data_IF_838483094343
#
_entry.id   IF_838483094343
#
_cell.length_a   1.000
_cell.length_b   1.000
_cell.length_c   1.000
_cell.angle_alpha   90.00
_cell.angle_beta   90.00
_cell.angle_gamma   90.00
#
_symmetry.space_group_name_H-M   'P 1'
#
loop_
_entity.id
_entity.type
_entity.pdbx_description
1 polymer ?
#
# COMPACT_ATOMS: atom_id res chain seq x y z
N UNK A 1 17.48 -4.71 12.58
CA UNK A 1 16.86 -4.95 11.06
C UNK A 1 15.66 -3.80 11.23
N UNK A 2 15.56 -2.75 12.40
CA UNK A 2 14.65 -1.78 12.65
C UNK A 2 14.81 -0.19 12.03
N UNK A 3 16.33 -0.29 11.38
CA UNK A 3 16.13 0.87 10.38
C UNK A 3 15.40 1.35 9.48
N UNK A 4 15.12 -0.29 8.77
CA UNK A 4 14.08 0.12 7.15
C UNK A 4 12.50 0.38 7.30
N UNK A 5 12.20 -0.22 8.32
CA UNK A 5 10.71 0.41 8.41
C UNK A 5 10.66 1.91 8.98
N UNK A 6 11.47 2.53 9.14
CA UNK A 6 11.50 3.86 10.21
C UNK A 6 11.51 5.07 8.35
N UNK A 7 12.90 4.77 8.00
CA UNK A 7 13.07 4.92 6.38
C UNK A 7 11.65 5.22 5.65
N UNK A 8 11.18 3.70 5.60
CA UNK A 8 10.08 3.71 4.70
C UNK A 8 8.57 4.79 4.93
N UNK A 9 8.17 4.91 6.16
CA UNK A 9 7.55 5.39 6.94
C UNK A 9 7.59 7.16 6.75
N UNK A 10 8.87 7.26 7.13
CA UNK A 10 9.24 8.55 6.85
C UNK A 10 9.34 8.99 5.33
N UNK A 11 9.66 7.95 4.74
CA UNK A 11 9.90 8.44 3.13
C UNK A 11 8.15 9.05 2.76
N UNK A 12 7.28 7.86 2.72
CA UNK A 12 5.95 7.97 2.96
C UNK A 12 5.18 9.63 3.18
N UNK A 13 5.80 9.70 4.52
CA UNK A 13 5.43 11.04 5.14
C UNK A 13 5.66 12.28 4.41
N UNK A 14 7.37 11.75 4.09
CA UNK A 14 7.83 12.92 3.23
C UNK A 14 7.38 13.26 1.91
N UNK A 15 6.75 12.62 1.21
CA UNK A 15 6.15 12.46 0.03
C UNK A 15 4.79 13.23 0.20
N UNK A 16 4.43 13.23 1.15
CA UNK A 16 3.05 13.40 1.13
C UNK A 16 2.93 14.92 2.04
N UNK A 17 4.20 15.24 2.71
CA UNK A 17 4.11 16.80 2.94
C UNK A 17 4.97 17.58 1.54
N UNK A 18 5.51 17.15 0.57
CA UNK A 18 6.09 17.45 -0.34
C UNK A 18 4.64 17.77 -1.16
N UNK A 19 3.74 16.73 -1.10
CA UNK A 19 3.14 16.77 -1.95
C UNK A 19 1.94 17.98 -1.78
N UNK A 20 1.68 17.96 -0.06
CA UNK A 20 0.84 19.14 0.32
C UNK A 20 1.06 20.52 -0.83
N UNK A 21 2.48 20.85 -0.07
CA UNK A 21 3.15 21.82 -0.51
C UNK A 21 3.10 22.10 -2.30
N UNK A 22 3.28 21.35 -2.67
CA UNK A 22 2.96 21.73 -4.18
C UNK A 22 1.40 21.70 -4.63
N UNK A 23 0.62 21.56 -3.79
CA UNK A 23 -0.33 21.72 -3.82
C UNK A 23 -1.16 23.57 -4.29
N UNK A 24 -0.32 24.04 -3.03
CA UNK A 24 -0.18 25.59 -2.94
C UNK A 24 -0.37 26.22 -4.18
N UNK A 25 -0.99 26.71 -4.78
CA UNK A 25 -1.41 28.12 -6.02
C UNK A 25 -0.10 28.93 -5.73
N UNK A 26 0.47 29.48 -4.73
CA UNK A 26 2.35 30.45 -4.47
C UNK A 26 2.82 29.82 -4.80
N UNK A 27 3.09 28.24 -5.67
CA UNK A 27 4.45 27.80 -5.47
C UNK A 27 4.84 28.06 -6.73
N UNK A 28 5.19 28.66 -6.98
CA UNK A 28 5.86 28.88 -8.85
C UNK A 28 6.09 27.50 -9.67
N UNK A 29 6.09 27.77 -10.62
CA UNK A 29 5.94 26.37 -11.72
C UNK A 29 6.79 25.70 -11.64
N UNK A 30 8.21 26.14 -11.89
CA UNK A 30 9.26 25.19 -11.69
C UNK A 30 10.15 24.82 -10.11
N UNK A 31 9.83 25.40 -9.52
CA UNK A 31 9.60 24.50 -7.91
C UNK A 31 8.58 23.25 -8.04
N UNK A 32 7.32 23.82 -8.57
CA UNK A 32 6.66 22.82 -8.67
C UNK A 32 7.12 21.65 -9.51
N UNK A 33 7.39 21.72 -10.85
CA UNK A 33 8.47 20.53 -11.76
C UNK A 33 9.35 19.78 -10.55
N UNK A 34 10.49 20.73 -9.56
CA UNK A 34 11.29 19.91 -8.96
C UNK A 34 10.96 19.14 -8.02
N UNK A 35 9.71 19.72 -7.52
CA UNK A 35 9.13 18.93 -6.31
C UNK A 35 8.35 17.52 -6.83
N UNK A 36 7.82 17.56 -7.78
CA UNK A 36 7.32 16.25 -8.40
C UNK A 36 8.67 15.34 -9.07
N UNK A 37 9.66 15.66 -9.60
CA UNK A 37 10.56 14.83 -9.72
C UNK A 37 11.18 14.41 -8.71
N UNK A 38 11.18 15.05 -7.43
CA UNK A 38 12.08 14.57 -5.97
C UNK A 38 11.00 13.49 -5.79
N UNK A 39 9.48 13.87 -5.89
CA UNK A 39 8.70 12.66 -5.06
C UNK A 39 8.69 11.89 -6.32
N UNK A 40 8.48 11.47 -7.45
CA UNK A 40 8.90 10.83 -8.55
C UNK A 40 10.61 9.94 -8.64
N UNK A 41 11.15 10.20 -7.84
CA UNK A 41 13.00 9.73 -7.26
C UNK A 41 12.67 9.14 -5.26
N UNK A 42 12.02 9.76 -5.02
CA UNK A 42 11.52 9.35 -3.32
C UNK A 42 10.59 7.75 -3.82
N UNK A 43 9.32 7.87 -4.80
CA UNK A 43 8.86 6.70 -5.06
C UNK A 43 8.84 5.61 -5.50
N UNK A 44 10.44 5.75 -6.31
CA UNK A 44 11.12 4.74 -6.86
C UNK A 44 11.71 3.95 -5.32
N UNK A 45 11.11 2.56 -5.45
CA UNK A 45 11.82 1.67 -4.10
C UNK A 45 13.24 1.12 -4.96
N UNK A 46 14.33 0.88 -3.76
CA UNK A 46 15.85 0.73 -4.63
C UNK A 46 15.47 -0.84 -4.85
N UNK A 47 15.93 -1.12 -5.71
CA UNK A 47 16.77 -2.37 -6.16
C UNK A 47 17.20 -2.99 -4.59
N UNK A 48 16.91 -3.80 -4.23
CA UNK A 48 17.19 -4.45 -2.97
C UNK A 48 16.43 -4.58 -2.02
N UNK A 49 15.08 -3.96 -1.49
CA UNK A 49 14.25 -3.83 -0.64
C UNK A 49 12.65 -4.70 -0.64
N UNK A 50 13.21 -5.77 0.38
CA UNK A 50 12.07 -6.79 0.77
C UNK A 50 10.94 -6.60 0.58
N UNK A 51 10.28 -7.18 -0.15
CA UNK A 51 8.51 -6.78 -0.19
C UNK A 51 7.76 -6.46 1.15
N UNK A 52 7.02 -5.28 1.36
CA UNK A 52 6.25 -4.87 1.91
C UNK A 52 5.49 -6.30 2.76
N UNK A 53 6.41 -7.32 3.63
CA UNK A 53 5.16 -8.25 4.31
C UNK A 53 3.73 -7.52 5.41
N UNK A 54 3.92 -6.22 5.39
CA UNK A 54 2.89 -5.65 6.14
C UNK A 54 1.64 -5.83 5.92
N UNK A 55 0.62 -6.39 6.12
CA UNK A 55 -1.09 -7.10 6.09
C UNK A 55 -0.86 -7.98 5.21
N UNK A 56 0.03 -9.04 4.51
CA UNK A 56 0.12 -10.14 4.17
C UNK A 56 -0.35 -11.18 5.29
N UNK A 57 0.17 -11.35 5.80
CA UNK A 57 -0.76 -12.24 7.15
C UNK A 57 -2.17 -12.29 7.83
N UNK A 58 -2.33 -10.91 7.12
CA UNK A 58 -4.35 -10.57 7.60
C UNK A 58 -4.80 -11.10 6.18
N UNK A 59 -3.98 -11.10 5.11
CA UNK A 59 -4.84 -11.56 3.73
C UNK A 59 -4.57 -12.60 3.72
N UNK A 60 -3.69 -13.54 4.12
CA UNK A 60 -3.74 -15.32 4.14
C UNK A 60 -4.51 -15.57 5.28
N UNK A 61 -5.01 -14.96 6.10
CA UNK A 61 -5.83 -15.40 6.94
C UNK A 61 -7.75 -15.48 6.32
N UNK A 62 -7.47 -14.30 6.02
CA UNK A 62 -8.96 -13.71 4.70
C UNK A 62 -9.15 -14.55 3.78
N UNK A 63 -7.88 -14.87 3.14
CA UNK A 63 -7.83 -16.10 1.90
C UNK A 63 -8.49 -17.48 2.11
N UNK A 64 -7.75 -17.92 3.64
CA UNK A 64 -8.05 -19.30 4.02
C UNK A 64 -9.60 -19.40 4.81
N UNK A 65 -10.11 -18.36 4.94
CA UNK A 65 -11.43 -18.04 5.54
C UNK A 65 -12.63 -18.04 4.51
N UNK A 66 -11.93 -17.56 2.87
CA UNK A 66 -13.20 -17.48 1.80
C UNK A 66 -12.51 -18.76 1.12
N UNK A 67 -11.52 -19.66 1.57
CA UNK A 67 -11.41 -21.12 1.02
C UNK A 67 -11.79 -22.06 1.73
N UNK A 68 -12.58 -21.51 2.96
CA UNK A 68 -13.93 -22.99 3.54
C UNK A 68 -15.05 -23.22 3.05
N UNK A 69 -14.59 -24.68 2.07
CA UNK A 69 -15.98 -24.45 1.31
C UNK A 69 -17.41 -24.54 2.46
N UNK A 70 -18.02 -23.59 2.46
CA UNK A 70 -19.63 -23.76 2.82
C UNK A 70 -20.06 -25.38 2.82
N UNK A 71 -19.73 -26.28 3.21
CA UNK A 71 -20.48 -27.73 3.47
C UNK A 71 -21.67 -27.33 4.12
N UNK A 72 -22.13 -27.21 3.28
CA UNK A 72 -23.57 -27.87 3.52
C UNK A 72 -24.44 -27.36 2.20
N UNK A 73 -24.32 -28.78 1.06
CA UNK A 73 -24.83 -29.20 0.32
C UNK A 73 -26.32 -28.89 0.21
N UNK A 74 -26.90 -28.77 -1.23
CA UNK A 74 -28.58 -29.00 -1.17
C UNK A 74 -28.35 -30.53 -1.54
N UNK A 75 -29.78 -30.99 -1.11
CA UNK A 75 -29.75 -32.23 -1.40
C UNK A 75 -30.92 -32.65 -0.55
N UNK A 76 -32.37 -32.78 -0.60
CA UNK A 76 -32.97 -32.83 -1.61
C UNK A 76 -34.10 -34.02 -1.52
N UNK A 77 -35.75 -34.02 -2.12
CA UNK A 77 -36.43 -34.84 -2.53
C UNK A 77 -37.42 -34.62 -1.50
N UNK A 78 -39.11 -34.34 -1.99
CA UNK A 78 -40.47 -34.57 -2.07
C UNK A 78 -40.54 -36.29 -1.38
N UNK A 79 -41.44 -36.34 -0.32
CA UNK A 79 -42.56 -37.11 -0.13
C UNK A 79 -43.14 -36.70 1.36
N UNK A 80 -44.10 -37.25 1.72
CA UNK A 80 -45.77 -37.30 1.06
C UNK A 80 -46.66 -37.04 2.02
#
# INVERSE_FOLDING_TARGET
>A
MERTMAAEEDRTRLIGEIANLLSDASVPEDARSAGLILIGWLARRMPGEVACTHGVQEMIRRANALESPTSSGRGGRRNR
#
